data_IF_864988870281
#
_entry.id   IF_864988870281
#
_cell.length_a   1.000
_cell.length_b   1.000
_cell.length_c   1.000
_cell.angle_alpha   90.00
_cell.angle_beta   90.00
_cell.angle_gamma   90.00
#
_symmetry.space_group_name_H-M   'P 1'
#
loop_
_entity.id
_entity.type
_entity.pdbx_description
1 polymer ?
#
# COMPACT_ATOMS: atom_id res chain seq x y z
N UNK A 1 18.97 -2.25 7.77
CA UNK A 1 17.85 -2.38 8.02
C UNK A 1 17.10 -2.67 6.08
N UNK A 2 16.40 -4.25 6.86
CA UNK A 2 15.71 -4.07 5.23
C UNK A 2 14.44 -3.12 5.28
N UNK A 3 14.03 -3.03 3.69
CA UNK A 3 12.72 -2.61 3.34
C UNK A 3 11.83 -2.28 4.01
N UNK A 4 11.33 -3.70 4.31
CA UNK A 4 9.99 -3.36 5.47
C UNK A 4 10.55 -2.20 7.23
N UNK A 5 11.35 -2.88 7.06
CA UNK A 5 11.71 -2.02 8.97
C UNK A 5 11.87 -0.19 8.04
N UNK A 6 12.35 -0.21 7.13
CA UNK A 6 13.11 1.21 6.56
C UNK A 6 11.04 2.00 6.66
N UNK A 7 10.36 1.20 5.83
CA UNK A 7 9.07 1.15 5.92
C UNK A 7 8.57 1.87 6.89
N UNK A 8 8.21 1.02 8.04
CA UNK A 8 7.85 1.44 9.20
C UNK A 8 8.51 2.66 9.90
N UNK A 9 9.89 2.06 10.05
CA UNK A 9 10.80 3.93 11.03
C UNK A 9 10.25 5.08 10.10
N UNK A 10 9.98 4.98 8.44
CA UNK A 10 9.69 6.45 7.74
C UNK A 10 8.28 6.76 8.24
N UNK A 11 6.88 5.80 8.53
CA UNK A 11 5.87 6.05 9.03
C UNK A 11 5.98 6.59 10.63
N UNK A 12 6.65 6.39 10.93
CA UNK A 12 6.98 6.49 12.83
C UNK A 12 7.51 7.93 12.80
N UNK A 13 8.94 7.86 11.32
CA UNK A 13 8.95 9.41 11.98
C UNK A 13 7.87 10.47 11.39
N UNK A 14 6.99 10.31 10.54
CA UNK A 14 5.91 11.10 10.09
C UNK A 14 4.89 11.04 11.04
N UNK A 15 5.18 10.64 12.40
CA UNK A 15 4.15 10.46 13.12
C UNK A 15 2.67 9.84 12.78
N UNK A 16 2.97 8.87 11.61
CA UNK A 16 1.59 7.63 11.60
C UNK A 16 1.51 7.10 12.64
N UNK A 17 0.68 6.86 13.72
CA UNK A 17 0.32 6.09 14.89
C UNK A 17 -0.81 5.08 14.60
N UNK A 18 -1.79 4.86 13.57
CA UNK A 18 -2.03 3.52 12.89
C UNK A 18 -2.01 3.60 11.82
N UNK A 19 -2.04 2.11 11.52
CA UNK A 19 -1.92 1.93 10.08
C UNK A 19 -2.96 0.67 10.00
N UNK A 20 -4.09 0.71 9.18
CA UNK A 20 -5.65 0.22 8.78
C UNK A 20 -5.14 -0.89 7.92
N UNK A 21 -5.45 -2.31 7.87
CA UNK A 21 -4.55 -3.62 7.53
C UNK A 21 -5.97 -4.56 7.08
N UNK A 22 -5.81 -4.94 6.09
CA UNK A 22 -6.06 -6.54 6.14
C UNK A 22 -4.62 -7.42 5.59
N UNK A 23 -4.30 -8.74 5.92
CA UNK A 23 -3.19 -9.14 6.10
C UNK A 23 -3.24 -10.03 5.11
N UNK A 24 -2.24 -10.24 4.50
CA UNK A 24 -2.22 -11.04 3.10
C UNK A 24 -0.67 -11.51 2.80
N UNK A 25 -0.48 -12.52 1.78
CA UNK A 25 0.59 -12.89 1.12
C UNK A 25 2.25 -11.44 0.84
N UNK A 26 1.55 -10.81 -0.08
CA UNK A 26 2.15 -10.49 -0.94
C UNK A 26 2.62 -8.94 0.15
N UNK A 27 2.26 -8.87 1.74
CA UNK A 27 2.99 -7.84 2.72
C UNK A 27 2.98 -8.72 3.60
N UNK A 28 3.42 -9.84 4.13
CA UNK A 28 4.04 -10.89 4.62
C UNK A 28 5.41 -10.19 5.74
N UNK A 29 5.92 -9.55 4.61
CA UNK A 29 7.46 -8.90 5.47
C UNK A 29 7.81 -7.58 5.97
N UNK A 30 6.00 -7.21 5.74
CA UNK A 30 5.85 -5.68 6.38
C UNK A 30 4.78 -6.17 7.57
N UNK A 31 4.28 -7.25 7.72
CA UNK A 31 3.64 -7.91 8.85
C UNK A 31 4.70 -8.31 9.37
N UNK A 32 5.86 -8.94 9.21
CA UNK A 32 6.75 -9.36 9.94
C UNK A 32 7.58 -8.40 10.53
N UNK A 33 7.93 -7.08 10.04
CA UNK A 33 8.25 -6.01 10.36
C UNK A 33 7.64 -5.84 11.69
N UNK A 34 6.28 -5.66 11.53
CA UNK A 34 5.48 -4.82 12.80
C UNK A 34 5.68 -6.05 13.81
N UNK A 35 5.62 -7.23 13.77
CA UNK A 35 6.27 -7.85 14.96
C UNK A 35 6.89 -7.72 16.24
N UNK A 36 8.36 -7.08 15.06
CA UNK A 36 9.45 -6.30 15.98
C UNK A 36 8.99 -5.06 16.07
N UNK A 37 8.30 -4.37 15.79
CA UNK A 37 8.19 -2.75 15.70
C UNK A 37 6.97 -2.23 16.57
N UNK A 38 7.62 -2.58 18.23
CA UNK A 38 6.29 -1.78 18.98
C UNK A 38 5.86 -0.42 19.13
N UNK A 39 6.69 0.40 18.28
CA UNK A 39 6.11 1.73 18.19
C UNK A 39 5.17 2.11 17.57
N UNK A 40 4.32 1.21 16.47
CA UNK A 40 3.50 1.85 15.43
C UNK A 40 2.48 0.52 15.86
N UNK A 41 1.24 0.75 15.61
CA UNK A 41 -0.15 0.34 15.64
C UNK A 41 -0.89 -0.26 14.49
N UNK A 42 -1.13 -1.04 14.35
CA UNK A 42 -1.99 -1.53 13.10
C UNK A 42 -3.90 -1.50 13.63
N UNK A 43 -4.58 -1.62 13.36
CA UNK A 43 -5.79 -2.19 13.54
C UNK A 43 -6.17 -3.10 12.26
N UNK A 44 -6.44 -3.96 12.39
CA UNK A 44 -6.99 -5.19 11.42
C UNK A 44 -8.19 -4.87 11.05
N UNK A 45 -9.07 -5.20 9.59
CA UNK A 45 -10.67 -4.51 9.56
C UNK A 45 -11.05 -5.81 8.49
N UNK A 46 -12.35 -5.50 8.32
CA UNK A 46 -12.65 -6.59 7.73
C UNK A 46 -12.97 -6.55 6.46
N UNK A 47 -12.61 -4.94 5.76
CA UNK A 47 -12.58 -5.24 4.00
C UNK A 47 -12.05 -4.45 4.28
N UNK A 48 -10.99 -4.25 3.33
CA UNK A 48 -9.94 -2.85 2.49
C UNK A 48 -10.55 -1.65 2.24
N UNK A 49 -11.63 -1.33 1.52
CA UNK A 49 -12.46 -0.18 1.63
C UNK A 49 -13.14 0.28 3.23
N UNK A 50 -12.99 -0.19 4.22
CA UNK A 50 -12.78 0.05 5.12
C UNK A 50 -11.46 0.61 5.98
N UNK A 51 -10.58 -0.04 5.96
CA UNK A 51 -9.57 0.30 6.05
C UNK A 51 -9.14 2.06 5.28
N UNK A 52 -8.97 1.49 4.01
CA UNK A 52 -9.17 2.86 3.47
C UNK A 52 -10.22 4.40 4.12
N UNK A 53 -11.39 4.13 4.23
CA UNK A 53 -12.00 4.94 4.77
C UNK A 53 -11.94 5.52 6.49
N UNK A 54 -10.95 4.18 7.09
CA UNK A 54 -11.28 4.67 8.15
C UNK A 54 -9.67 5.48 8.69
N UNK A 55 -8.40 5.28 7.29
CA UNK A 55 -7.47 6.25 7.32
C UNK A 55 -7.97 7.59 6.91
N UNK A 56 -8.73 7.67 5.91
CA UNK A 56 -9.15 9.38 5.57
C UNK A 56 -10.26 9.38 7.06
N UNK A 57 -10.99 8.99 7.41
CA UNK A 57 -11.50 9.69 8.51
C UNK A 57 -10.28 10.26 9.90
N UNK A 58 -9.27 8.88 9.91
CA UNK A 58 -8.52 9.45 11.15
C UNK A 58 -7.56 10.76 10.91
N UNK A 59 -7.47 10.93 9.13
CA UNK A 59 -6.26 11.82 8.76
C UNK A 59 -6.92 13.43 8.86
N UNK A 60 -8.51 13.03 8.86
CA UNK A 60 -9.83 14.62 8.68
C UNK A 60 -9.46 15.03 10.55
N UNK A 61 -9.26 13.72 11.48
CA UNK A 61 -9.92 14.26 13.04
C UNK A 61 -8.47 13.83 13.40
N UNK A 62 -7.23 13.36 13.16
CA UNK A 62 -5.65 13.38 13.87
C UNK A 62 -4.72 14.63 13.13
N UNK A 63 -4.13 14.62 14.10
CA UNK A 63 -2.73 15.92 13.39
C UNK A 63 -1.83 15.42 12.44
N UNK A 64 -1.84 14.25 12.03
CA UNK A 64 -1.41 13.76 10.94
C UNK A 64 -1.76 12.82 9.92
N UNK A 65 -1.08 12.86 8.73
CA UNK A 65 -2.35 11.61 8.11
C UNK A 65 -1.85 10.05 8.31
N UNK A 66 -2.91 9.55 7.64
CA UNK A 66 -3.07 7.95 8.24
C UNK A 66 -2.26 6.96 6.76
N UNK A 67 -2.33 5.63 7.28
CA UNK A 67 -1.55 4.94 6.00
C UNK A 67 -2.53 3.53 6.25
N UNK A 68 -2.74 3.09 4.75
CA UNK A 68 -2.97 1.48 4.63
C UNK A 68 -1.71 0.45 4.38
N UNK A 69 -2.12 -0.54 4.89
CA UNK A 69 -1.42 -1.40 4.16
C UNK A 69 -1.91 -2.80 3.54
N UNK A 70 -2.08 -3.23 2.66
CA UNK A 70 -3.06 -4.65 1.86
C UNK A 70 -2.40 -5.41 0.86
N UNK A 71 -3.06 -6.93 1.11
CA UNK A 71 -2.40 -7.17 -0.32
C UNK A 71 -2.31 -6.73 -1.94
N UNK A 72 -1.94 -7.72 -2.65
CA UNK A 72 -1.92 -7.79 -4.26
C UNK A 72 -3.14 -7.98 -4.73
N UNK A 73 -3.64 -7.53 -5.82
CA UNK A 73 -4.84 -7.78 -6.56
C UNK A 73 -6.35 -7.33 -5.97
N UNK A 74 -7.15 -8.05 -5.51
CA UNK A 74 -8.09 -7.45 -4.97
C UNK A 74 -7.85 -6.81 -3.81
N UNK A 75 -7.18 -6.96 -2.77
CA UNK A 75 -6.59 -6.42 -1.70
C UNK A 75 -6.50 -4.70 -1.84
N UNK A 76 -5.76 -4.74 -3.22
CA UNK A 76 -5.38 -3.34 -3.40
C UNK A 76 -6.25 -2.67 -4.52
N UNK A 77 -7.00 -2.93 -5.45
CA UNK A 77 -8.34 -2.81 -5.94
C UNK A 77 -9.63 -2.26 -4.79
N UNK A 78 -9.96 -2.91 -3.65
CA UNK A 78 -10.93 -2.49 -2.85
C UNK A 78 -10.47 -1.22 -2.05
N UNK A 79 -9.49 -0.93 -1.81
CA UNK A 79 -9.21 0.76 -1.33
C UNK A 79 -9.67 1.57 -2.26
N UNK A 80 -9.52 1.25 -3.40
CA UNK A 80 -10.14 2.47 -4.78
C UNK A 80 -11.20 3.40 -4.42
N UNK A 81 -12.19 2.82 -3.71
CA UNK A 81 -13.11 3.67 -3.55
C UNK A 81 -12.89 4.56 -2.18
N UNK A 82 -12.32 4.43 -1.17
CA UNK A 82 -11.94 5.16 0.01
C UNK A 82 -11.01 5.93 -0.66
N UNK A 83 -9.81 5.54 -0.97
CA UNK A 83 -8.78 6.52 -2.24
C UNK A 83 -9.76 7.57 -2.72
N UNK A 84 -10.60 7.39 -3.47
CA UNK A 84 -11.46 8.68 -4.53
C UNK A 84 -12.05 9.37 -3.02
N UNK A 85 -13.00 8.87 -1.78
CA UNK A 85 -13.13 9.92 -1.08
C UNK A 85 -12.07 10.54 -0.92
N UNK A 86 -10.83 9.81 0.02
CA UNK A 86 -9.74 11.04 0.34
C UNK A 86 -9.26 12.00 -1.30
N UNK A 87 -9.33 11.67 -1.94
CA UNK A 87 -9.00 12.63 -3.11
C UNK A 87 -9.84 13.50 -3.16
N UNK A 88 -11.37 13.37 -3.04
CA UNK A 88 -12.40 14.70 -3.60
C UNK A 88 -12.43 15.68 -2.56
N UNK A 89 -11.93 15.11 -1.30
CA UNK A 89 -12.23 15.87 -0.26
C UNK A 89 -10.68 16.45 0.28
N UNK A 90 -9.65 16.41 -0.83
CA UNK A 90 -7.87 16.55 -0.49
C UNK A 90 -7.55 16.44 0.98
N UNK A 91 -8.00 15.17 1.63
CA UNK A 91 -7.35 14.20 2.51
C UNK A 91 -5.69 13.61 2.48
N UNK A 92 -5.43 14.01 3.15
CA UNK A 92 -3.43 13.31 2.88
C UNK A 92 -3.78 11.73 3.60
N UNK A 93 -3.30 10.58 2.62
CA UNK A 93 -3.58 9.36 3.12
C UNK A 93 -2.20 8.85 1.99
N UNK A 94 -1.71 7.53 2.64
CA UNK A 94 -0.78 6.80 1.71
C UNK A 94 -1.42 5.50 2.09
N UNK A 95 -1.00 4.68 0.91
CA UNK A 95 -1.54 3.26 0.85
C UNK A 95 -0.52 2.38 0.08
N UNK A 96 -0.46 1.40 0.76
CA UNK A 96 0.71 0.63 0.56
C UNK A 96 0.27 -0.38 0.08
N UNK A 97 0.63 -1.22 -1.20
CA UNK A 97 0.17 -2.42 -1.43
C UNK A 97 1.33 -3.79 -1.88
N UNK A 98 1.00 -4.56 -1.34
CA UNK A 98 1.93 -5.42 -1.93
C UNK A 98 1.40 -6.04 -3.63
N UNK A 99 2.43 -6.46 -3.86
CA UNK A 99 2.69 -6.48 -5.33
C UNK A 99 3.45 -8.47 -5.46
N UNK A 100 2.81 -9.48 -6.54
CA UNK A 100 4.04 -10.09 -6.91
C UNK A 100 5.25 -10.41 -7.15
N UNK A 101 6.04 -11.09 -7.00
CA UNK A 101 7.52 -11.19 -7.16
C UNK A 101 7.38 -10.41 -8.14
N UNK A 102 8.54 -9.80 -8.54
CA UNK A 102 8.89 -9.21 -10.04
C UNK A 102 9.14 -9.89 -11.18
N UNK A 103 9.48 -11.07 -11.24
CA UNK A 103 9.62 -12.03 -12.19
C UNK A 103 8.32 -12.77 -12.38
N UNK A 104 7.21 -12.35 -11.82
CA UNK A 104 5.65 -13.02 -11.85
C UNK A 104 5.05 -11.75 -12.21
N UNK A 105 5.88 -10.81 -12.68
CA UNK A 105 5.20 -9.34 -13.47
C UNK A 105 4.62 -9.73 -14.86
N UNK A 106 3.90 -9.91 -15.25
CA UNK A 106 2.99 -9.77 -16.93
C UNK A 106 3.98 -8.65 -17.92
N UNK A 107 5.00 -7.56 -16.88
CA UNK A 107 5.59 -6.99 -17.57
C UNK A 107 6.97 -6.85 -17.40
N UNK A 108 7.71 -7.85 -16.57
CA UNK A 108 8.87 -8.04 -16.37
C UNK A 108 9.31 -8.88 -17.78
N UNK A 109 9.17 -9.89 -18.76
CA UNK A 109 9.41 -10.76 -19.82
C UNK A 109 8.81 -9.79 -20.81
N UNK A 110 9.75 -9.02 -21.56
CA UNK A 110 9.25 -8.66 -22.70
C UNK A 110 9.07 -9.68 -24.23
N UNK A 111 9.61 -10.55 -24.02
CA UNK A 111 9.27 -11.61 -24.93
C UNK A 111 8.68 -12.44 -25.22
N UNK A 112 7.46 -12.44 -23.89
CA UNK A 112 6.52 -13.74 -24.53
C UNK A 112 5.47 -12.07 -24.82
N UNK A 113 4.40 -12.80 -25.65
CA UNK A 113 3.09 -12.77 -25.92
C UNK A 113 2.32 -11.87 -24.81
N UNK A 114 1.46 -10.73 -24.80
CA UNK A 114 1.34 -10.27 -23.84
C UNK A 114 -0.27 -10.86 -23.35
N UNK A 115 0.08 -11.31 -22.12
CA UNK A 115 -0.76 -12.07 -21.27
C UNK A 115 -1.70 -11.36 -20.61
N UNK A 116 -2.61 -11.56 -19.86
CA UNK A 116 -3.65 -11.04 -18.88
C UNK A 116 -2.79 -11.07 -17.42
N UNK A 117 -2.36 -11.92 -17.15
CA UNK A 117 -1.61 -12.31 -16.07
C UNK A 117 -0.57 -13.47 -15.89
N UNK A 118 -0.07 -13.09 -15.12
CA UNK A 118 1.30 -14.24 -14.47
C UNK A 118 1.36 -14.54 -13.34
N UNK A 119 1.73 -13.50 -12.25
CA UNK A 119 1.58 -13.29 -11.07
C UNK A 119 0.16 -13.86 -10.51
N UNK A 120 0.26 -14.76 -9.62
CA UNK A 120 -1.26 -14.90 -8.78
C UNK A 120 -1.53 -13.57 -8.25
N UNK A 121 -2.82 -12.97 -8.67
CA UNK A 121 -3.72 -11.70 -8.31
C UNK A 121 -2.68 -10.34 -8.80
N UNK A 122 -2.00 -11.16 -10.06
CA UNK A 122 -1.70 -9.67 -10.48
C UNK A 122 -2.11 -8.68 -10.84
N UNK A 123 -2.08 -7.45 -10.45
CA UNK A 123 -2.75 -6.29 -10.98
C UNK A 123 -2.21 -5.06 -11.28
N UNK A 124 -2.40 -4.19 -12.16
CA UNK A 124 -1.79 -2.87 -12.21
C UNK A 124 -2.26 -2.12 -11.68
N UNK A 125 -2.46 -1.73 -10.15
CA UNK A 125 -3.37 -1.30 -9.70
C UNK A 125 -2.25 0.32 -9.36
N UNK A 126 -1.55 0.96 -9.65
CA UNK A 126 -0.65 1.87 -10.02
C UNK A 126 -1.54 2.69 -11.42
N UNK A 127 -1.84 2.40 -12.69
CA UNK A 127 -2.58 2.63 -13.46
C UNK A 127 -4.03 2.99 -13.22
N UNK A 128 -4.90 2.38 -12.44
CA UNK A 128 -5.97 1.98 -11.90
C UNK A 128 -5.94 3.23 -10.89
N UNK A 129 -5.11 3.72 -9.76
CA UNK A 129 -5.45 4.40 -8.91
C UNK A 129 -4.56 5.90 -9.23
N UNK A 130 -3.63 6.28 -10.12
CA UNK A 130 -3.21 7.20 -11.09
C UNK A 130 -4.24 8.36 -11.28
N UNK A 131 -5.45 8.20 -11.53
CA UNK A 131 -6.20 9.49 -11.69
C UNK A 131 -7.14 10.16 -10.35
N UNK A 132 -6.54 8.73 -9.22
CA UNK A 132 -7.51 9.74 -8.03
C UNK A 132 -6.23 9.59 -7.09
N UNK A 133 -4.92 9.90 -7.12
CA UNK A 133 -4.02 10.37 -6.53
C UNK A 133 -2.92 11.06 -7.10
N UNK A 134 -2.30 11.94 -6.18
CA UNK A 134 -1.28 12.56 -6.43
C UNK A 134 -0.20 12.22 -6.97
N UNK A 135 0.16 10.98 -6.57
CA UNK A 135 1.12 10.44 -6.64
C UNK A 135 1.30 8.23 -6.68
N UNK A 136 1.29 7.66 -7.70
CA UNK A 136 1.00 6.38 -7.47
C UNK A 136 2.24 5.66 -8.12
N UNK A 137 2.61 4.87 -7.31
CA UNK A 137 4.15 4.53 -8.25
C UNK A 137 4.44 2.80 -7.54
N UNK A 138 4.68 2.22 -8.46
CA UNK A 138 5.58 0.57 -8.42
C UNK A 138 6.71 0.85 -8.07
N UNK A 139 7.58 0.28 -7.31
CA UNK A 139 8.77 -0.36 -6.93
C UNK A 139 9.47 -0.86 -7.52
N UNK A 140 10.44 -0.46 -8.33
CA UNK A 140 11.17 -1.43 -9.44
C UNK A 140 12.56 -2.02 -8.37
N UNK A 141 13.13 -1.36 -7.51
CA UNK A 141 14.09 -1.68 -6.70
C UNK A 141 14.16 -1.12 -5.12
N UNK A 142 14.71 -1.50 -4.49
CA UNK A 142 14.82 -1.16 -2.95
C UNK A 142 15.35 0.48 -3.33
N UNK A 143 16.25 0.44 -3.68
CA UNK A 143 16.86 1.68 -3.72
C UNK A 143 16.14 2.82 -3.95
N UNK A 144 15.01 2.88 -4.50
CA UNK A 144 14.00 4.31 -4.95
C UNK A 144 13.08 4.29 -3.71
N UNK A 145 13.31 3.37 -2.53
CA UNK A 145 12.23 3.83 -1.48
C UNK A 145 12.38 5.02 -1.20
N UNK A 146 13.67 5.83 -1.19
CA UNK A 146 13.51 7.14 -0.65
C UNK A 146 13.18 8.09 -1.39
N UNK A 147 13.17 8.12 -2.88
CA UNK A 147 12.27 8.91 -3.71
C UNK A 147 10.70 8.96 -3.56
N UNK A 148 10.90 7.46 -3.43
CA UNK A 148 8.95 7.19 -3.33
C UNK A 148 8.56 7.74 -2.11
N UNK A 149 8.67 7.65 -0.97
CA UNK A 149 8.93 8.07 0.94
C UNK A 149 9.47 9.34 0.80
#
# INVERSE_FOLDING_TARGET
MNLSDYILEFLRKKRVHNIFTITGGAICFLMDAFSRNNKLKYTSVAHEQAAAMMADSYSRFGPNFSATMVTSGPGATNLLTGIACSWFDSIPSLHICGQVNRYELSSFDKSTKKVRQVGFQETDIVSMAKPITKFAYQLKNENEIRYVL
#
